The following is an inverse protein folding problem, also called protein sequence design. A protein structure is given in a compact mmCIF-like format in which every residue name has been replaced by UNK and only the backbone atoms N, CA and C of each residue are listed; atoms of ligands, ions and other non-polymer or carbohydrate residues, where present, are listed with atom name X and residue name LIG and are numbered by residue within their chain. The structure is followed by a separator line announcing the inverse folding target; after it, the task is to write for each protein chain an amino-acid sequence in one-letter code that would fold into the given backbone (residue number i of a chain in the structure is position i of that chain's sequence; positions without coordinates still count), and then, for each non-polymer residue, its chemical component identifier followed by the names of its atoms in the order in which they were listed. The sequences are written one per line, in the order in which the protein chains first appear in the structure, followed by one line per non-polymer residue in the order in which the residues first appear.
data_IF_824207116613
#
_entry.id   IF_824207116613
#
_cell.length_a   1.000
_cell.length_b   1.000
_cell.length_c   1.000
_cell.angle_alpha   90.00
_cell.angle_beta   90.00
_cell.angle_gamma   90.00
#
_symmetry.space_group_name_H-M   'P 1'
#
loop_
_entity.id
_entity.type
_entity.pdbx_description
1 polymer ?
#
# COMPACT_ATOMS: atom_id res chain seq x y z
N UNK A 1 -4.76 8.34 9.06
CA UNK A 1 -4.27 8.38 9.87
C UNK A 1 -3.97 9.60 10.92
N UNK A 2 -4.24 10.83 10.87
CA UNK A 2 -3.95 12.40 11.28
C UNK A 2 -5.47 12.27 11.54
N UNK A 3 -6.51 12.71 10.51
CA UNK A 3 -7.61 12.83 10.38
C UNK A 3 -8.22 11.94 11.70
N UNK A 4 -8.25 10.43 11.20
CA UNK A 4 -8.83 9.48 12.20
C UNK A 4 -8.66 9.72 14.04
N UNK A 5 -7.01 10.26 13.97
CA UNK A 5 -6.65 10.21 15.61
C UNK A 5 -7.49 11.42 15.97
N UNK A 6 -7.32 12.46 15.32
CA UNK A 6 -8.33 13.61 15.16
C UNK A 6 -9.78 13.45 15.66
N UNK A 7 -10.30 12.87 14.39
CA UNK A 7 -11.55 12.45 14.90
C UNK A 7 -11.86 11.43 16.26
N UNK A 8 -11.00 10.62 16.46
CA UNK A 8 -10.87 9.93 17.58
C UNK A 8 -10.80 10.69 19.30
N UNK A 9 -9.41 11.36 19.18
CA UNK A 9 -8.88 12.57 20.03
C UNK A 9 -10.37 13.27 20.61
N UNK A 10 -11.12 14.13 19.60
CA UNK A 10 -12.48 15.01 19.62
C UNK A 10 -13.84 14.43 19.81
N UNK A 11 -13.64 13.16 19.90
CA UNK A 11 -14.73 12.24 19.88
C UNK A 11 -15.84 12.40 18.44
N UNK A 12 -15.07 13.29 17.74
CA UNK A 12 -15.91 13.39 16.17
C UNK A 12 -17.02 12.25 15.70
N UNK A 13 -18.32 12.09 15.16
CA UNK A 13 -18.96 11.36 14.49
C UNK A 13 -17.94 10.67 13.72
N UNK A 14 -17.74 8.98 13.91
CA UNK A 14 -17.09 8.42 12.53
C UNK A 14 -17.46 8.08 11.34
N UNK A 15 -19.49 8.12 11.31
CA UNK A 15 -20.12 8.50 10.30
C UNK A 15 -20.09 9.01 9.66
N UNK A 16 -19.44 10.80 9.85
CA UNK A 16 -19.71 11.60 8.86
C UNK A 16 -19.05 11.57 7.91
N UNK A 17 -19.33 11.58 6.72
CA UNK A 17 -19.41 11.64 5.11
C UNK A 17 -18.24 12.95 4.55
N UNK A 18 -18.56 13.94 4.94
CA UNK A 18 -18.04 15.18 4.61
C UNK A 18 -19.42 16.13 3.82
N UNK A 19 -20.52 15.24 3.80
CA UNK A 19 -21.28 16.02 2.90
C UNK A 19 -22.15 17.37 3.01
N UNK A 20 -22.24 17.47 4.70
CA UNK A 20 -23.40 18.30 5.63
C UNK A 20 -21.84 19.15 6.15
N UNK A 21 -21.26 20.00 4.85
CA UNK A 21 -20.71 21.52 5.67
C UNK A 21 -21.18 22.83 5.40
N UNK A 22 -21.52 23.03 6.23
CA UNK A 22 -21.25 24.84 6.33
C UNK A 22 -20.21 25.84 6.22
N UNK A 23 -19.90 26.74 5.61
CA UNK A 23 -19.36 27.50 5.58
C UNK A 23 -19.47 28.81 6.54
N UNK A 24 -18.67 28.58 7.55
CA UNK A 24 -18.76 29.69 8.57
C UNK A 24 -18.82 30.97 8.65
N UNK A 25 -18.08 31.34 7.55
CA UNK A 25 -17.94 33.11 7.01
C UNK A 25 -19.24 33.51 6.46
N UNK A 26 -20.21 32.67 6.16
CA UNK A 26 -21.53 32.37 5.19
C UNK A 26 -22.31 33.60 6.14
N UNK A 27 -22.98 34.59 5.57
CA UNK A 27 -23.63 35.92 6.77
C UNK A 27 -25.24 35.35 7.32
N UNK A 28 -25.65 33.98 6.78
CA UNK A 28 -26.93 33.51 7.39
C UNK A 28 -26.36 32.41 8.31
N UNK A 29 -25.55 32.29 8.61
CA UNK A 29 -25.27 31.47 9.85
C UNK A 29 -24.76 32.16 10.80
N UNK A 30 -25.35 31.72 12.36
CA UNK A 30 -24.98 32.50 13.65
C UNK A 30 -23.96 31.32 13.88
N UNK A 31 -22.13 31.87 13.83
CA UNK A 31 -21.21 31.28 13.87
C UNK A 31 -20.52 31.63 15.47
N UNK A 32 -20.53 30.37 16.50
CA UNK A 32 -19.84 31.09 17.92
C UNK A 32 -18.54 29.99 17.81
N UNK A 33 -17.49 31.16 17.65
CA UNK A 33 -16.28 31.54 17.92
C UNK A 33 -15.95 31.01 19.64
N UNK A 34 -15.31 30.07 19.90
CA UNK A 34 -15.01 29.49 21.20
C UNK A 34 -13.97 29.67 21.66
N UNK A 35 -12.77 29.88 20.62
CA UNK A 35 -11.52 29.88 20.90
C UNK A 35 -10.76 30.64 19.54
N UNK A 36 -10.88 32.44 19.52
CA UNK A 36 -10.14 33.12 18.07
C UNK A 36 -8.43 33.33 17.75
N UNK A 37 -7.97 32.07 18.72
CA UNK A 37 -6.12 31.94 18.66
C UNK A 37 -6.08 30.63 17.88
N UNK A 38 -5.22 30.75 16.68
CA UNK A 38 -5.20 29.73 15.84
C UNK A 38 -4.43 28.44 17.22
N UNK A 39 -4.54 27.37 16.93
CA UNK A 39 -3.89 26.25 17.31
C UNK A 39 -2.52 25.79 17.14
N UNK A 40 -1.50 26.15 17.87
CA UNK A 40 -0.29 25.43 16.94
C UNK A 40 -0.10 24.40 17.22
N UNK A 41 0.31 24.13 16.11
CA UNK A 41 0.78 22.77 15.41
C UNK A 41 1.62 21.62 16.69
N UNK A 42 1.91 22.30 17.48
CA UNK A 42 2.30 21.49 18.90
C UNK A 42 1.33 21.31 20.18
N UNK A 43 0.40 22.21 19.93
CA UNK A 43 -0.57 21.86 20.85
C UNK A 43 -1.66 20.78 20.03
N UNK A 44 -2.05 20.78 18.74
CA UNK A 44 -2.69 19.78 17.91
C UNK A 44 -2.03 18.44 17.79
N UNK A 45 -0.71 18.33 17.77
CA UNK A 45 0.12 17.11 18.29
C UNK A 45 -0.12 16.46 19.11
N UNK A 46 0.19 17.32 20.16
CA UNK A 46 0.24 17.01 21.95
C UNK A 46 -0.28 16.08 22.46
N UNK A 47 -1.90 15.81 22.03
CA UNK A 47 -2.64 14.57 22.29
C UNK A 47 -2.92 13.68 21.02
N UNK A 48 -2.51 14.15 19.73
CA UNK A 48 -2.26 12.28 19.00
C UNK A 48 -1.74 11.72 18.86
N UNK A 49 -2.06 10.40 19.55
CA UNK A 49 -1.80 9.26 19.28
C UNK A 49 -1.91 8.30 17.90
N UNK A 50 -0.43 8.93 17.24
CA UNK A 50 -0.29 7.99 15.68
C UNK A 50 0.04 7.06 15.68
N UNK A 51 0.55 6.42 16.79
CA UNK A 51 1.09 4.92 16.71
C UNK A 51 -0.25 4.02 16.77
N UNK A 52 -1.02 4.06 16.73
CA UNK A 52 -2.23 3.23 16.46
C UNK A 52 -3.07 3.45 15.29
N UNK A 53 -2.89 4.59 14.97
CA UNK A 53 -3.44 4.88 13.19
C UNK A 53 -2.82 4.40 12.15
N UNK A 54 -1.61 4.10 12.46
CA UNK A 54 -0.71 3.32 11.49
C UNK A 54 -0.94 1.72 11.64
N UNK A 55 -1.34 1.28 12.57
CA UNK A 55 -1.18 -0.16 12.64
C UNK A 55 -2.75 -0.27 12.29
N UNK A 56 -4.14 0.40 12.84
CA UNK A 56 -4.92 -0.27 12.41
C UNK A 56 -5.63 -0.08 11.39
N UNK A 57 -5.33 0.93 9.89
CA UNK A 57 -5.64 0.87 8.79
C UNK A 57 -5.61 -0.33 7.84
N UNK A 58 -4.86 -1.11 8.31
CA UNK A 58 -5.04 -2.68 8.01
C UNK A 58 -5.68 -3.35 8.39
N UNK A 59 -6.76 -2.84 9.59
CA UNK A 59 -7.19 -3.91 10.20
C UNK A 59 -8.96 -3.66 9.58
N UNK A 60 -9.37 -4.21 8.84
CA UNK A 60 -10.92 -4.06 8.55
C UNK A 60 -11.87 -4.04 10.27
N UNK A 61 -12.36 -3.16 10.57
CA UNK A 61 -13.69 -2.54 10.76
C UNK A 61 -14.04 -1.58 10.59
N UNK A 62 -15.34 -1.26 10.50
CA UNK A 62 -16.46 -0.33 10.21
C UNK A 62 -15.45 1.00 9.74
N UNK A 63 -15.22 0.56 7.95
CA UNK A 63 -14.80 2.08 7.25
C UNK A 63 -16.34 3.01 6.38
N UNK A 64 -15.87 4.16 6.75
CA UNK A 64 -17.06 5.42 6.43
C UNK A 64 -17.36 4.94 4.58
N UNK A 65 -18.22 5.54 4.01
CA UNK A 65 -18.56 4.78 2.36
C UNK A 65 -17.70 5.65 1.64
N UNK A 66 -16.91 6.47 2.13
CA UNK A 66 -15.59 6.67 1.50
C UNK A 66 -14.00 6.17 1.72
N UNK A 67 -14.08 5.62 2.42
CA UNK A 67 -13.04 4.89 2.79
C UNK A 67 -13.67 3.39 1.60
N UNK A 68 -14.50 2.94 1.81
CA UNK A 68 -14.81 1.89 0.60
C UNK A 68 -14.73 1.96 -0.57
N UNK A 69 -14.79 3.83 -0.71
CA UNK A 69 -14.75 4.26 -2.34
C UNK A 69 -12.79 3.89 -2.84
N UNK A 70 -12.29 4.65 -1.93
CA UNK A 70 -10.86 4.51 -2.27
C UNK A 70 -10.10 3.05 -1.60
N UNK A 71 -10.38 2.58 -0.96
CA UNK A 71 -10.69 1.17 -0.93
C UNK A 71 -10.40 0.55 -2.70
N UNK A 72 -11.79 0.20 -2.89
CA UNK A 72 -11.74 -0.35 -4.41
C UNK A 72 -11.24 0.29 -5.26
N UNK A 73 -11.21 1.54 -4.96
CA UNK A 73 -10.06 2.46 -5.99
C UNK A 73 -8.92 1.87 -6.14
N UNK A 74 -7.80 1.69 -4.75
CA UNK A 74 -6.45 1.91 -5.11
C UNK A 74 -6.38 0.31 -5.38
N UNK A 75 -7.22 -0.55 -4.89
CA UNK A 75 -7.25 -1.89 -5.10
C UNK A 75 -6.86 -2.25 -6.99
N UNK A 76 -8.08 -1.34 -7.68
CA UNK A 76 -8.01 -2.07 -9.10
C UNK A 76 -7.29 -1.21 -9.52
N UNK A 77 -6.97 0.01 -9.04
CA UNK A 77 -5.65 0.66 -10.25
C UNK A 77 -4.26 0.21 -10.17
N UNK A 78 -3.52 -0.72 -8.77
CA UNK A 78 -2.87 -1.73 -9.37
C UNK A 78 -3.16 -3.06 -9.69
N UNK A 79 -4.47 -3.77 -9.74
CA UNK A 79 -4.53 -4.88 -10.75
C UNK A 79 -4.46 -4.25 -11.91
N UNK A 80 -5.17 -3.01 -12.23
CA UNK A 80 -5.11 -2.53 -14.04
C UNK A 80 -4.06 -2.09 -14.29
N UNK A 81 -3.21 -1.45 -14.26
CA UNK A 81 -1.58 -1.26 -14.38
C UNK A 81 -1.06 -2.90 -14.94
N UNK A 82 -0.94 -3.68 -14.35
CA UNK A 82 -0.82 -4.93 -14.52
C UNK A 82 -1.23 -5.45 -15.71
N UNK A 83 -2.89 -5.66 -15.71
CA UNK A 83 -3.50 -6.04 -16.84
C UNK A 83 -3.88 -5.94 -18.15
N UNK A 84 -3.80 -3.98 -17.85
CA UNK A 84 -3.81 -3.48 -19.34
C UNK A 84 -3.19 -4.14 -20.44
N UNK A 85 -2.00 -4.81 -20.43
CA UNK A 85 -1.29 -5.59 -21.58
C UNK A 85 -2.01 -6.47 -22.33
N UNK A 86 -2.40 -7.32 -21.62
CA UNK A 86 -3.56 -8.29 -22.52
C UNK A 86 -4.68 -7.70 -23.19
N UNK A 87 -5.10 -6.32 -23.23
CA UNK A 87 -6.11 -5.99 -23.98
C UNK A 87 -5.48 -4.71 -24.90
N UNK A 88 -4.27 -4.61 -25.48
CA UNK A 88 -3.53 -3.89 -26.28
C UNK A 88 -3.68 -4.91 -27.62
N UNK A 89 -4.92 -4.84 -28.59
CA UNK A 89 -5.38 -5.71 -29.73
C UNK A 89 -5.66 -4.82 -30.34
N UNK A 90 -5.97 -5.07 -31.70
CA UNK A 90 -7.79 -3.81 -32.33
C UNK A 90 -9.37 -4.37 -31.53
N UNK A 91 -9.66 -3.13 -31.22
CA UNK A 91 -11.10 -3.01 -30.34
C UNK A 91 -10.97 -3.52 -28.88
N UNK A 92 -9.93 -3.31 -28.37
CA UNK A 92 -9.36 -4.36 -27.14
C UNK A 92 -10.22 -3.14 -26.24
N UNK A 93 -10.54 -1.86 -26.53
CA UNK A 93 -10.95 -1.15 -25.63
C UNK A 93 -11.97 -1.30 -24.45
N UNK A 94 -13.28 -2.20 -25.58
CA UNK A 94 -14.14 -2.29 -24.91
C UNK A 94 -14.07 -3.77 -23.98
N UNK A 95 -13.40 -4.46 -24.48
CA UNK A 95 -13.35 -5.66 -23.69
C UNK A 95 -12.21 -5.21 -22.54
N UNK A 96 -11.38 -4.33 -22.67
CA UNK A 96 -10.54 -3.40 -21.05
C UNK A 96 -11.47 -3.15 -20.27
N UNK A 97 -12.58 -1.91 -20.95
CA UNK A 97 -13.53 -1.23 -19.84
C UNK A 97 -14.19 -2.43 -19.26
N UNK A 98 -14.90 -3.55 -19.93
CA UNK A 98 -15.47 -4.83 -19.53
C UNK A 98 -14.69 -5.19 -18.29
N UNK A 99 -13.61 -5.50 -18.64
CA UNK A 99 -12.86 -6.81 -17.64
C UNK A 99 -12.73 -5.47 -16.27
N UNK A 100 -12.21 -4.57 -16.64
CA UNK A 100 -12.17 -3.32 -15.38
C UNK A 100 -13.47 -3.33 -14.23
N UNK A 101 -14.56 -3.09 -15.06
CA UNK A 101 -15.89 -3.14 -14.13
C UNK A 101 -15.80 -4.23 -13.50
N UNK A 102 -15.77 -5.64 -14.32
CA UNK A 102 -16.25 -6.95 -13.48
C UNK A 102 -14.77 -6.96 -12.36
N UNK A 103 -13.71 -6.67 -12.33
CA UNK A 103 -12.66 -6.50 -11.62
C UNK A 103 -13.49 -5.70 -10.40
N UNK A 104 -14.05 -4.57 -10.74
CA UNK A 104 -14.68 -3.53 -9.64
C UNK A 104 -15.23 -4.01 -8.59
N UNK A 105 -15.79 -4.85 -9.47
CA UNK A 105 -17.52 -5.76 -8.81
C UNK A 105 -16.69 -6.40 -7.76
N UNK A 106 -15.85 -7.33 -8.06
CA UNK A 106 -15.53 -8.23 -7.54
C UNK A 106 -14.47 -7.71 -6.29
N UNK A 107 -14.36 -6.98 -6.51
CA UNK A 107 -13.67 -6.21 -5.23
C UNK A 107 -14.53 -5.48 -4.35
N UNK A 108 -15.82 -5.45 -4.57
CA UNK A 108 -16.97 -4.97 -3.53
C UNK A 108 -17.08 -5.72 -2.56
N UNK A 109 -16.51 -6.63 -2.05
CA UNK A 109 -16.56 -7.61 -0.92
C UNK A 109 -16.67 -6.71 0.48
N UNK A 110 -17.53 -5.65 0.94
CA UNK A 110 -17.42 -5.19 1.77
C UNK A 110 -19.22 -5.76 2.94
N UNK A 111 -18.93 -5.61 3.98
CA UNK A 111 -20.20 -6.17 4.94
C UNK A 111 -21.02 -5.56 4.58
N UNK A 112 -21.29 -3.89 4.07
CA UNK A 112 -22.11 -3.36 3.28
C UNK A 112 -21.54 -2.97 2.22
N UNK A 113 -21.84 -3.75 1.02
CA UNK A 113 -21.34 -3.23 -0.64
C UNK A 113 -21.66 -1.64 -1.03
N UNK A 114 -21.01 -1.71 -1.85
CA UNK A 114 -20.77 -0.19 -2.28
C UNK A 114 -22.62 -0.18 -3.32
N UNK A 115 -23.12 0.77 -3.40
CA UNK A 115 -24.39 1.02 -4.84
C UNK A 115 -23.48 0.58 -6.27
N UNK A 116 -24.18 -0.21 -7.03
CA UNK A 116 -23.51 -0.83 -8.36
C UNK A 116 -23.21 0.85 -9.55
N UNK A 117 -24.03 1.45 -9.31
CA UNK A 117 -23.72 3.24 -9.99
C UNK A 117 -22.03 3.22 -9.50
N UNK A 118 -22.01 3.58 -8.00
CA UNK A 118 -20.91 4.22 -7.63
C UNK A 118 -19.50 3.23 -8.12
N UNK A 119 -19.74 1.77 -7.98
CA UNK A 119 -18.72 0.74 -8.36
C UNK A 119 -18.43 1.27 -10.03
N UNK A 120 -19.42 1.06 -10.45
CA UNK A 120 -19.13 1.20 -12.49
C UNK A 120 -18.39 2.92 -12.45
N UNK A 121 -18.63 3.98 -11.54
CA UNK A 121 -18.09 4.82 -11.91
C UNK A 121 -16.16 4.96 -11.64
N UNK A 122 -16.49 3.94 -10.47
CA UNK A 122 -14.91 3.70 -10.33
C UNK A 122 -14.02 3.24 -11.25
N UNK A 123 -14.81 2.29 -11.96
CA UNK A 123 -14.31 1.45 -12.98
C UNK A 123 -14.83 2.01 -14.11
N UNK A 124 -15.30 2.94 -14.19
CA UNK A 124 -14.98 3.87 -15.93
C UNK A 124 -13.49 4.90 -15.58
N UNK A 125 -13.92 5.52 -14.49
CA UNK A 125 -12.40 6.42 -13.90
C UNK A 125 -11.24 5.76 -14.34
N UNK A 126 -10.97 4.71 -13.39
CA UNK A 126 -9.81 4.03 -13.43
C UNK A 126 -9.27 3.61 -14.98
N UNK A 127 -10.35 2.58 -15.47
CA UNK A 127 -10.46 1.88 -16.84
C UNK A 127 -10.00 3.43 -17.75
N UNK A 128 -10.68 4.21 -18.21
CA UNK A 128 -10.20 5.24 -18.88
C UNK A 128 -8.68 6.05 -18.81
N UNK A 129 -8.86 5.66 -17.60
CA UNK A 129 -7.20 7.07 -17.20
C UNK A 129 -6.16 6.20 -17.67
N UNK A 130 -6.35 4.75 -17.47
CA UNK A 130 -5.12 3.84 -17.75
C UNK A 130 -5.21 3.51 -19.00
N UNK A 131 -6.32 3.36 -19.99
CA UNK A 131 -6.20 3.28 -21.33
C UNK A 131 -5.49 4.44 -22.39
N UNK A 132 -6.10 5.61 -21.68
CA UNK A 132 -5.34 6.63 -22.28
C UNK A 132 -4.11 7.04 -22.00
N UNK A 133 -3.23 6.61 -20.48
CA UNK A 133 -1.87 6.49 -20.31
C UNK A 133 -1.16 5.81 -20.82
N UNK A 134 -1.14 4.55 -20.66
CA UNK A 134 -0.81 3.09 -20.92
C UNK A 134 -0.54 3.10 -22.14
N UNK A 135 0.68 3.15 -22.39
CA UNK A 135 0.63 2.37 -24.01
C UNK A 135 2.15 1.03 -24.04
N UNK A 136 1.98 0.65 -25.40
CA UNK A 136 3.19 -0.74 -25.58
C UNK A 136 4.48 0.40 -25.90
N UNK A 137 4.19 1.11 -26.44
CA UNK A 137 5.85 1.91 -26.52
C UNK A 137 6.16 2.57 -25.15
N UNK A 138 5.49 3.34 -24.07
CA UNK A 138 5.44 3.98 -22.78
C UNK A 138 6.01 2.82 -22.17
N UNK A 139 5.43 1.32 -21.86
CA UNK A 139 5.72 0.37 -21.29
C UNK A 139 7.10 0.24 -21.72
N UNK A 140 7.66 -0.34 -22.94
CA UNK A 140 9.11 -0.33 -23.53
C UNK A 140 10.17 0.59 -22.95
N UNK A 141 9.63 1.79 -23.15
CA UNK A 141 10.57 3.06 -22.86
C UNK A 141 11.01 2.50 -21.06
N UNK A 142 9.99 2.50 -20.11
CA UNK A 142 10.01 2.50 -19.21
C UNK A 142 11.09 1.16 -18.70
N UNK A 143 10.74 -0.30 -19.05
CA UNK A 143 11.20 -1.47 -19.05
C UNK A 143 13.04 -1.06 -19.48
N UNK A 144 13.04 -0.22 -20.23
CA UNK A 144 14.54 -0.11 -20.72
C UNK A 144 15.15 1.00 -19.83
N UNK A 145 14.35 2.01 -19.54
CA UNK A 145 15.21 2.73 -18.21
C UNK A 145 15.34 2.17 -17.07
N UNK A 146 14.34 0.89 -16.93
CA UNK A 146 14.32 0.89 -15.34
C UNK A 146 14.88 -0.66 -15.42
N UNK A 147 14.76 -1.69 -16.41
CA UNK A 147 15.15 -3.08 -16.07
C UNK A 147 16.66 -3.33 -16.76
N UNK A 148 17.67 -2.58 -16.51
CA UNK A 148 18.73 -2.53 -16.64
C UNK A 148 19.50 -4.07 -15.91
N UNK A 149 20.18 -4.62 -16.32
CA UNK A 149 20.83 -6.04 -15.35
C UNK A 149 21.49 -4.98 -14.03
N UNK A 150 21.87 -4.13 -13.44
CA UNK A 150 22.60 -3.30 -12.54
C UNK A 150 21.52 -2.98 -11.94
N UNK A 151 20.69 -2.53 -12.42
CA UNK A 151 19.40 -1.68 -11.85
C UNK A 151 18.40 -3.16 -10.92
N UNK A 152 18.32 -3.84 -11.65
CA UNK A 152 17.61 -5.32 -11.26
C UNK A 152 18.16 -6.05 -9.97
N UNK A 153 19.71 -5.91 -10.31
CA UNK A 153 20.53 -6.53 -9.28
C UNK A 153 20.94 -5.96 -7.69
N UNK A 154 20.67 -4.91 -7.98
CA UNK A 154 20.52 -3.80 -7.04
C UNK A 154 19.46 -4.27 -6.30
N UNK A 155 18.48 -3.71 -6.80
CA UNK A 155 16.91 -3.72 -6.13
C UNK A 155 16.56 -5.65 -5.94
N UNK A 156 17.09 -6.62 -6.50
CA UNK A 156 17.24 -7.84 -5.83
C UNK A 156 18.06 -8.28 -4.47
N UNK A 157 18.82 -7.34 -4.46
CA UNK A 157 20.05 -7.19 -3.45
C UNK A 157 19.58 -6.79 -2.04
N UNK A 158 18.82 -5.59 -2.63
CA UNK A 158 18.07 -4.74 -1.24
C UNK A 158 16.91 -5.51 -0.82
N UNK A 159 16.20 -5.99 -1.95
CA UNK A 159 14.71 -7.03 -1.20
C UNK A 159 15.13 -8.00 -0.64
N UNK A 160 16.66 -8.67 -0.80
CA UNK A 160 16.87 -9.76 0.25
C UNK A 160 18.02 -9.79 1.12
N UNK A 161 18.31 -7.98 1.27
CA UNK A 161 19.24 -8.08 2.51
C UNK A 161 18.45 -8.35 4.02
N UNK A 162 17.69 -8.42 4.31
CA UNK A 162 16.85 -8.11 5.19
C UNK A 162 17.06 -9.68 6.04
N UNK A 163 16.26 -10.46 5.13
CA UNK A 163 16.29 -12.06 5.30
C UNK A 163 17.58 -13.01 5.20
N UNK A 164 18.54 -12.25 4.07
CA UNK A 164 19.94 -12.67 4.07
C UNK A 164 20.46 -12.43 5.93
N UNK A 165 20.59 -11.41 6.60
CA UNK A 165 20.79 -11.00 7.88
C UNK A 165 20.23 -11.73 9.05
N UNK A 166 18.60 -12.17 8.61
CA UNK A 166 18.29 -13.22 9.42
C UNK A 166 19.05 -14.39 9.41
N UNK A 167 18.96 -14.83 7.99
CA UNK A 167 19.44 -16.50 8.23
C UNK A 167 21.05 -16.22 8.97
N UNK A 168 21.26 -15.11 8.42
CA UNK A 168 23.61 -15.26 9.20
C UNK A 168 22.60 -15.51 10.56
N UNK A 169 22.10 -14.42 10.75
CA UNK A 169 21.82 -14.38 12.35
C UNK A 169 21.64 -15.92 12.90
N UNK A 170 20.85 -16.20 12.54
CA UNK A 170 20.83 -17.93 12.75
C UNK A 170 21.85 -18.90 12.80
N UNK A 171 22.08 -18.66 11.62
CA UNK A 171 23.73 -19.77 11.31
C UNK A 171 24.43 -19.67 12.18
N UNK A 172 24.84 -18.29 12.55
CA UNK A 172 25.87 -17.71 13.63
C UNK A 172 25.50 -18.04 14.90
N UNK A 173 24.32 -18.12 15.41
CA UNK A 173 23.69 -18.63 17.03
C UNK A 173 23.65 -20.34 16.87
N UNK A 174 23.11 -20.77 15.87
CA UNK A 174 23.06 -22.35 15.77
C UNK A 174 24.91 -22.84 15.60
N UNK A 175 26.03 -21.94 15.19
CA UNK A 175 27.07 -22.18 15.07
C UNK A 175 27.91 -22.08 16.46
N UNK A 176 27.86 -20.97 16.99
CA UNK A 176 27.50 -20.54 19.14
C UNK A 176 27.15 -22.33 19.66
N UNK A 177 26.15 -22.63 19.42
CA UNK A 177 25.35 -23.61 19.83
C UNK A 177 26.09 -25.29 19.57
N UNK A 178 27.11 -25.01 18.73
CA UNK A 178 27.71 -26.24 18.48
C UNK A 178 27.52 -27.37 17.16
N UNK A 179 26.49 -26.49 16.57
CA UNK A 179 25.87 -27.06 15.64
C UNK A 179 26.54 -27.48 13.98
N UNK A 180 26.92 -28.50 13.45
CA UNK A 180 27.06 -29.08 12.12
C UNK A 180 27.01 -27.64 11.29
N UNK A 181 27.36 -27.65 10.50
CA UNK A 181 27.43 -26.76 9.26
C UNK A 181 26.19 -27.33 8.40
N UNK A 182 26.51 -28.52 8.12
CA UNK A 182 25.02 -29.50 7.06
C UNK A 182 24.28 -29.47 7.97
N UNK A 183 24.22 -29.35 9.00
CA UNK A 183 22.68 -29.44 10.14
C UNK A 183 22.24 -27.34 10.05
N UNK A 184 22.78 -26.53 9.75
CA UNK A 184 22.70 -25.33 10.02
C UNK A 184 22.13 -25.56 8.55
N UNK A 185 22.68 -25.98 7.33
CA UNK A 185 22.10 -26.09 6.12
C UNK A 185 20.91 -26.90 6.13
N UNK A 186 20.80 -27.84 6.31
CA UNK A 186 19.21 -28.30 6.43
C UNK A 186 18.24 -27.58 7.14
N UNK A 187 18.27 -26.53 8.25
CA UNK A 187 17.55 -26.01 8.86
C UNK A 187 17.26 -24.66 8.18
N UNK A 188 18.28 -24.46 7.47
CA UNK A 188 17.64 -23.16 6.70
C UNK A 188 17.59 -22.84 5.40
N UNK A 189 17.81 -24.25 4.86
CA UNK A 189 17.11 -24.26 3.83
C UNK A 189 18.47 -23.72 2.19
N UNK A 190 19.70 -23.95 3.07
CA UNK A 190 20.78 -23.42 2.21
C UNK A 190 21.66 -24.27 1.98
N UNK A 191 22.51 -24.03 1.02
CA UNK A 191 24.15 -25.02 1.30
C UNK A 191 25.32 -24.68 2.10
N UNK A 192 25.17 -26.15 2.37
CA UNK A 192 26.79 -26.28 3.55
C UNK A 192 27.96 -25.21 3.25
N UNK A 193 27.90 -25.37 1.69
CA UNK A 193 28.86 -24.16 1.48
C UNK A 193 28.83 -22.39 1.71
N UNK A 194 27.04 -22.40 1.25
CA UNK A 194 26.66 -20.87 1.84
C UNK A 194 27.12 -20.46 2.52
N UNK A 195 26.57 -21.23 4.04
CA UNK A 195 26.88 -21.30 6.14
C UNK A 195 28.16 -21.17 6.14
N UNK A 196 28.90 -21.75 5.16
CA UNK A 196 30.90 -21.85 5.22
C UNK A 196 30.79 -21.01 4.89
N UNK A 197 30.77 -19.97 4.03
CA UNK A 197 31.44 -18.59 3.75
C UNK A 197 30.45 -17.81 4.31
N UNK A 198 29.58 -17.64 5.12
CA UNK A 198 29.09 -17.01 6.07
C UNK A 198 29.72 -16.40 7.07
N UNK A 199 29.91 -17.99 7.52
CA UNK A 199 31.37 -18.01 8.83
C UNK A 199 32.61 -17.41 8.64
N UNK A 200 32.87 -17.83 7.57
CA UNK A 200 34.31 -17.24 6.70
C UNK A 200 34.24 -15.85 7.15
N UNK A 201 33.21 -14.76 5.99
CA UNK A 201 32.88 -13.38 6.59
C UNK A 201 32.83 -12.97 7.25
N UNK A 202 32.01 -13.43 8.30
CA UNK A 202 31.72 -13.17 9.80
C UNK A 202 33.47 -13.13 10.44
N UNK A 203 34.32 -13.80 10.22
CA UNK A 203 35.42 -14.22 10.81
C UNK A 203 36.71 -13.06 10.04
N UNK A 204 36.32 -12.93 9.13
CA UNK A 204 37.66 -12.22 8.34
C UNK A 204 36.93 -10.32 8.62
N UNK A 205 36.14 -9.92 9.46
CA UNK A 205 35.45 -8.37 9.78
C UNK A 205 35.55 -7.65 8.69
N UNK A 206 35.21 -8.08 7.60
CA UNK A 206 34.60 -7.36 6.04
C UNK A 206 33.16 -7.70 5.58
#
# INVERSE_FOLDING_TARGET
AVERAIAQELGADPGYSGLIIKNPAHSYWQTIEVEGAPYSLERLASGLDLSIAANKARTQVDTSGLERNCSVFEELRHWSYRAVSGYWRPNGESAWLMAVRDQAHSLNLFREPLQQKEVDQIAKSVGRWVWKRFSPAARRDLIERTHTPELQAKRGAKKGAAKRQECMDKAMLMTLAGHSTRDIAAELGVTAMTVSNWIKRAKSGK
#
